data_IF_857030540284
#
_entry.id   IF_857030540284
#
_cell.length_a   1.000
_cell.length_b   1.000
_cell.length_c   1.000
_cell.angle_alpha   90.00
_cell.angle_beta   90.00
_cell.angle_gamma   90.00
#
_symmetry.space_group_name_H-M   'P 1'
#
loop_
_entity.id
_entity.type
_entity.pdbx_description
1 polymer ?
#
# COMPACT_ATOMS: atom_id res chain seq x y z
N UNK A 1 4.73 6.37 5.77
CA UNK A 1 5.49 5.70 6.81
C UNK A 1 6.87 6.33 6.82
N UNK A 2 7.42 6.51 8.04
CA UNK A 2 8.77 7.11 8.59
C UNK A 2 9.64 5.74 8.58
N UNK A 3 10.91 5.86 8.47
CA UNK A 3 11.97 5.28 8.60
C UNK A 3 11.89 4.57 10.16
N UNK A 4 11.25 5.01 10.97
CA UNK A 4 11.20 4.90 12.28
C UNK A 4 10.08 3.46 12.36
N UNK A 5 8.80 4.11 12.03
CA UNK A 5 7.92 3.16 11.72
C UNK A 5 8.54 1.65 11.46
N UNK A 6 8.88 1.88 9.79
CA UNK A 6 9.30 0.71 9.08
C UNK A 6 10.29 -0.46 9.92
N UNK A 7 11.13 0.28 10.95
CA UNK A 7 12.00 -0.23 11.75
C UNK A 7 11.04 -0.93 12.91
N UNK A 8 10.58 -0.22 13.42
CA UNK A 8 9.21 -1.12 14.86
C UNK A 8 8.42 -2.27 13.87
N UNK A 9 7.99 -2.35 13.07
CA UNK A 9 7.51 -2.96 12.20
C UNK A 9 7.90 -4.17 11.96
N UNK A 10 9.53 -3.93 11.17
CA UNK A 10 10.28 -4.70 10.58
C UNK A 10 11.13 -5.60 11.25
N UNK A 11 11.61 -4.63 12.86
CA UNK A 11 12.52 -5.38 13.67
C UNK A 11 13.92 -5.17 12.85
N UNK A 12 13.75 -4.57 11.77
CA UNK A 12 15.10 -4.08 11.41
C UNK A 12 15.63 -2.71 11.34
N UNK A 13 16.67 -2.74 11.62
CA UNK A 13 17.51 -1.06 11.98
C UNK A 13 17.30 -0.23 11.37
N UNK A 14 16.99 1.43 11.87
CA UNK A 14 16.88 2.01 11.30
C UNK A 14 17.77 2.43 9.90
N UNK A 15 19.18 2.16 10.27
CA UNK A 15 20.17 2.64 9.61
C UNK A 15 20.42 1.55 8.26
N UNK A 16 19.78 -0.13 7.90
CA UNK A 16 19.91 -0.82 7.29
C UNK A 16 18.45 -0.48 6.51
N UNK A 17 17.51 -0.30 6.73
CA UNK A 17 16.69 0.43 6.28
C UNK A 17 16.49 1.32 5.11
N UNK A 18 17.59 2.53 5.30
CA UNK A 18 17.66 3.78 5.30
C UNK A 18 19.37 3.58 3.94
N UNK A 19 19.68 2.10 4.24
CA UNK A 19 20.65 1.99 3.08
C UNK A 19 19.76 1.27 1.98
N UNK A 20 19.12 0.57 2.17
CA UNK A 20 17.97 -0.14 1.45
C UNK A 20 17.23 0.95 0.44
N UNK A 21 16.68 1.71 0.96
CA UNK A 21 16.30 2.96 0.23
C UNK A 21 16.91 3.83 -0.56
N UNK A 22 17.98 3.86 0.00
CA UNK A 22 19.37 4.56 -1.00
C UNK A 22 19.96 4.04 -1.60
N UNK A 23 20.07 2.73 -1.92
CA UNK A 23 20.36 1.65 -3.09
C UNK A 23 19.00 1.76 -3.85
N UNK A 24 17.76 1.98 -3.40
CA UNK A 24 16.76 2.01 -4.55
C UNK A 24 17.19 2.98 -5.35
N UNK A 25 17.10 4.60 -4.44
CA UNK A 25 17.68 6.11 -4.80
C UNK A 25 18.19 5.89 -6.28
N UNK A 26 19.55 5.20 -6.02
CA UNK A 26 20.58 5.51 -7.13
C UNK A 26 20.11 4.72 -8.48
N UNK A 27 19.62 3.33 -8.04
CA UNK A 27 19.26 2.58 -8.93
C UNK A 27 18.24 3.18 -10.02
N UNK A 28 16.82 3.74 -9.27
CA UNK A 28 15.47 3.96 -9.93
C UNK A 28 15.60 5.73 -10.04
N UNK A 29 14.85 5.86 -11.25
CA UNK A 29 13.96 7.18 -11.66
C UNK A 29 13.29 7.89 -10.78
N UNK A 30 13.78 8.84 -9.88
CA UNK A 30 13.37 9.57 -8.50
C UNK A 30 11.87 9.42 -8.91
N UNK A 31 10.93 9.40 -9.50
CA UNK A 31 9.27 9.19 -10.02
C UNK A 31 9.31 7.99 -9.54
N UNK A 32 9.64 6.92 -9.34
CA UNK A 32 9.80 5.47 -9.01
C UNK A 32 10.20 5.17 -7.40
N UNK A 33 10.24 6.29 -6.91
CA UNK A 33 10.84 6.44 -4.86
C UNK A 33 9.67 5.09 -4.76
N UNK A 34 8.14 5.35 -4.95
CA UNK A 34 6.87 4.56 -4.79
C UNK A 34 6.92 3.14 -4.88
N UNK A 35 8.12 2.87 -5.92
CA UNK A 35 8.06 1.31 -6.46
C UNK A 35 9.27 0.32 -5.93
N UNK A 36 9.35 0.67 -4.34
CA UNK A 36 10.37 -0.45 -3.37
C UNK A 36 9.93 -1.77 -3.66
N UNK A 37 10.50 -2.37 -3.55
CA UNK A 37 10.24 -3.86 -3.19
C UNK A 37 9.71 -4.13 -2.08
N UNK A 38 8.71 -3.91 -1.46
CA UNK A 38 8.88 -4.25 0.53
C UNK A 38 8.84 -5.38 0.62
N UNK A 39 8.61 -6.27 -0.19
CA UNK A 39 8.88 -7.97 -0.02
C UNK A 39 10.67 -8.18 0.32
N UNK A 40 11.65 -7.38 -0.10
CA UNK A 40 13.33 -7.18 0.69
C UNK A 40 13.07 -6.71 1.68
N UNK A 41 12.38 -5.78 2.63
CA UNK A 41 12.12 -5.03 3.55
C UNK A 41 11.66 -6.29 4.81
N UNK A 42 11.24 -7.04 4.36
CA UNK A 42 10.63 -8.62 5.02
C UNK A 42 8.98 -7.85 5.01
N UNK A 43 8.05 -7.43 4.38
CA UNK A 43 7.47 -7.13 3.60
C UNK A 43 6.38 -7.98 2.77
N UNK A 44 6.08 -9.02 3.17
CA UNK A 44 4.99 -10.17 1.90
C UNK A 44 4.40 -10.46 1.55
N UNK A 45 3.38 -9.60 2.52
CA UNK A 45 1.63 -9.18 2.14
C UNK A 45 1.41 -8.18 1.42
N UNK A 46 1.23 -8.61 0.62
CA UNK A 46 0.33 -6.79 -0.36
C UNK A 46 -1.25 -7.25 -0.68
N UNK A 47 -2.01 -6.54 -0.36
CA UNK A 47 -3.32 -7.20 -0.32
C UNK A 47 -4.46 -5.81 -0.73
N UNK A 48 -4.94 -5.82 -2.32
CA UNK A 48 -6.20 -4.70 -2.16
C UNK A 48 -7.21 -5.75 -1.03
N UNK A 49 -7.75 -4.50 -0.59
CA UNK A 49 -9.00 -5.11 0.26
C UNK A 49 -10.22 -4.16 -0.18
N UNK A 50 -11.18 -4.46 -0.66
CA UNK A 50 -12.75 -4.03 -0.81
C UNK A 50 -13.28 -3.85 0.50
N UNK A 51 -14.14 -2.37 0.89
CA UNK A 51 -14.24 -2.79 2.30
C UNK A 51 -15.47 -2.63 2.53
N UNK A 52 -16.88 -2.26 2.58
CA UNK A 52 -18.02 -2.02 2.97
C UNK A 52 -18.69 -2.20 4.48
N UNK A 53 -19.02 -0.45 4.77
CA UNK A 53 -18.94 -0.54 6.20
C UNK A 53 -20.26 0.23 6.26
N UNK A 54 -21.09 -0.09 7.76
CA UNK A 54 -22.24 0.83 8.28
C UNK A 54 -21.90 2.20 7.77
N UNK A 55 -22.66 2.84 7.27
CA UNK A 55 -22.69 4.23 6.98
C UNK A 55 -22.62 5.11 7.91
N UNK A 56 -22.40 5.19 9.67
CA UNK A 56 -22.24 5.64 10.54
C UNK A 56 -20.95 5.85 10.83
N UNK A 57 -20.44 4.89 10.58
CA UNK A 57 -19.05 4.27 11.02
C UNK A 57 -17.98 4.43 9.87
N UNK A 58 -18.25 5.15 8.58
CA UNK A 58 -17.17 5.14 7.10
C UNK A 58 -16.64 6.66 7.57
N UNK A 59 -16.65 7.55 8.42
CA UNK A 59 -15.83 8.49 8.71
C UNK A 59 -14.41 8.03 9.70
N UNK A 60 -15.10 7.42 10.53
CA UNK A 60 -13.66 6.89 11.83
C UNK A 60 -13.11 5.87 10.89
N UNK A 61 -13.90 5.25 10.08
CA UNK A 61 -13.09 4.15 9.25
C UNK A 61 -12.10 5.09 8.05
N UNK A 62 -12.66 5.75 7.78
CA UNK A 62 -11.51 6.32 6.98
C UNK A 62 -10.47 7.13 7.67
N UNK A 63 -10.98 7.62 8.58
CA UNK A 63 -9.26 8.57 9.49
C UNK A 63 -8.55 7.28 9.86
N UNK A 64 -9.26 6.08 10.65
CA UNK A 64 -8.13 5.22 11.07
C UNK A 64 -7.63 4.46 10.12
N UNK A 65 -8.29 4.08 8.45
CA UNK A 65 -7.47 3.82 7.27
C UNK A 65 -6.02 4.77 6.94
N UNK A 66 -6.45 6.22 6.91
CA UNK A 66 -5.43 6.97 6.55
C UNK A 66 -4.11 6.81 7.07
N UNK A 67 -4.40 6.49 8.56
CA UNK A 67 -3.48 6.61 9.78
C UNK A 67 -2.64 5.83 10.14
N UNK A 68 -3.08 4.56 9.54
CA UNK A 68 -2.68 2.81 10.03
C UNK A 68 -1.03 2.92 8.66
N UNK A 69 -0.22 2.52 9.77
CA UNK A 69 1.27 2.70 8.55
C UNK A 69 1.54 1.02 7.75
N UNK A 70 0.29 0.37 7.66
CA UNK A 70 0.23 -0.94 6.66
C UNK A 70 -0.62 -0.06 5.62
N UNK A 71 -1.20 1.13 5.52
CA UNK A 71 -1.84 1.19 4.17
C UNK A 71 -0.63 2.19 3.44
N UNK A 72 -0.85 1.71 1.71
CA UNK A 72 -0.40 1.93 1.15
C UNK A 72 -1.28 3.14 0.36
N UNK A 73 -2.09 2.38 -0.01
CA UNK A 73 -3.30 3.19 -0.88
C UNK A 73 -4.55 3.39 -0.63
N UNK A 74 -5.27 4.06 -0.26
CA UNK A 74 -7.05 4.14 -0.47
C UNK A 74 -7.53 4.84 -1.59
N UNK A 75 -8.52 4.33 -2.25
CA UNK A 75 -9.71 4.96 -2.87
C UNK A 75 -11.10 4.66 -2.37
N UNK A 76 -11.82 5.96 -2.42
CA UNK A 76 -13.22 6.09 -2.31
C UNK A 76 -13.81 5.24 -3.51
N UNK A 77 -14.46 4.15 -3.63
CA UNK A 77 -14.99 3.24 -4.37
C UNK A 77 -16.74 3.22 -4.73
N UNK A 78 -16.87 2.67 -5.83
CA UNK A 78 -18.37 2.12 -6.07
C UNK A 78 -18.37 1.02 -6.16
N UNK A 79 -20.16 0.50 -6.27
CA UNK A 79 -20.66 -0.91 -6.69
C UNK A 79 -20.79 -1.45 -5.31
N UNK A 80 -20.93 -1.15 -3.97
CA UNK A 80 -21.66 -1.78 -2.91
C UNK A 80 -20.33 -1.89 -2.33
N UNK A 81 -19.53 -1.33 -2.43
CA UNK A 81 -18.46 -1.04 -1.55
C UNK A 81 -17.83 0.62 -1.20
N UNK A 82 -17.51 0.87 -0.71
CA UNK A 82 -17.01 1.55 0.32
C UNK A 82 -15.79 2.72 0.36
N UNK A 83 -14.88 1.15 -0.07
CA UNK A 83 -13.08 1.79 0.23
C UNK A 83 -12.47 0.85 -0.42
N UNK A 84 -11.04 0.86 -1.29
CA UNK A 84 -10.61 -0.02 -2.21
C UNK A 84 -9.14 0.63 -1.43
N UNK A 85 -8.50 -0.49 -0.74
CA UNK A 85 -7.15 -0.52 0.75
C UNK A 85 -6.22 -1.07 -0.02
N UNK A 86 -5.02 -0.72 -0.18
CA UNK A 86 -3.65 -1.28 -0.65
C UNK A 86 -2.92 -1.30 0.71
N UNK A 87 -3.27 -2.69 0.72
CA UNK A 87 -2.45 -2.99 2.89
C UNK A 87 -1.28 -3.65 2.42
N UNK A 88 -0.28 -3.15 3.49
CA UNK A 88 1.24 -3.87 3.70
C UNK A 88 1.54 -4.49 4.61
N UNK A 89 1.39 -6.20 5.25
CA UNK A 89 1.88 -7.00 6.23
C UNK A 89 3.10 -7.49 6.07
N UNK A 90 3.77 -7.88 7.01
CA UNK A 90 4.56 -8.63 7.03
C UNK A 90 4.02 -10.37 7.05
N UNK A 91 3.04 -10.58 7.53
CA UNK A 91 2.35 -11.61 7.77
C UNK A 91 0.74 -11.90 7.11
N UNK A 92 0.87 -13.09 6.90
CA UNK A 92 -1.01 -13.40 6.37
C UNK A 92 -1.83 -13.56 7.65
N UNK A 93 -1.20 -13.74 8.39
CA UNK A 93 -2.10 -13.41 10.10
C UNK A 93 -2.12 -11.74 10.66
N UNK A 94 -1.20 -11.21 10.56
CA UNK A 94 -1.31 -9.73 10.65
C UNK A 94 -2.43 -8.70 10.29
N UNK A 95 -2.53 -9.55 8.66
CA UNK A 95 -3.66 -8.80 7.76
C UNK A 95 -4.70 -9.57 8.12
N UNK A 96 -4.82 -10.90 8.34
CA UNK A 96 -6.34 -11.32 9.20
C UNK A 96 -6.94 -10.21 9.97
N UNK A 97 -5.97 -10.20 10.94
CA UNK A 97 -6.35 -10.08 12.71
C UNK A 97 -6.46 -8.41 12.42
N UNK A 98 -5.93 -7.58 11.34
CA UNK A 98 -6.51 -6.27 11.31
C UNK A 98 -7.91 -6.16 10.42
N UNK A 99 -7.92 -7.03 9.72
CA UNK A 99 -9.39 -7.08 8.51
C UNK A 99 -10.58 -7.59 10.38
N UNK A 100 -10.39 -8.43 10.89
CA UNK A 100 -11.39 -8.24 12.15
C UNK A 100 -11.49 -7.21 13.10
N UNK A 101 -10.21 -6.99 13.41
CA UNK A 101 -10.61 -5.54 14.25
C UNK A 101 -11.46 -4.82 13.35
N UNK A 102 -11.03 -4.39 12.10
CA UNK A 102 -12.02 -3.71 11.48
C UNK A 102 -13.64 -3.93 11.42
N UNK A 103 -13.94 -5.04 11.35
CA UNK A 103 -14.98 -5.81 11.87
C UNK A 103 -16.02 -5.16 13.17
N UNK A 104 -14.96 -5.54 13.91
CA UNK A 104 -15.33 -5.36 15.03
C UNK A 104 -15.46 -4.04 15.78
N UNK A 105 -14.46 -3.40 15.54
CA UNK A 105 -14.31 -1.52 15.83
C UNK A 105 -15.10 -0.72 15.10
N UNK A 106 -14.95 -0.88 13.60
CA UNK A 106 -15.08 -0.07 12.71
C UNK A 106 -16.71 0.02 11.83
N UNK A 107 -16.73 -1.14 12.29
CA UNK A 107 -18.53 -1.79 11.51
C UNK A 107 -18.32 -1.88 10.18
N UNK A 108 -17.20 -2.63 9.79
CA UNK A 108 -17.16 -2.90 8.28
C UNK A 108 -17.77 -4.62 8.33
N UNK A 109 -18.99 -4.27 7.51
CA UNK A 109 -19.84 -5.55 7.31
C UNK A 109 -19.25 -6.63 6.39
N UNK A 110 -18.90 -6.04 5.31
CA UNK A 110 -18.43 -6.97 4.01
C UNK A 110 -17.12 -6.33 3.59
N UNK A 111 -15.97 -7.55 3.31
CA UNK A 111 -14.60 -7.38 2.60
C UNK A 111 -14.23 -8.21 1.39
N UNK A 112 -13.96 -7.80 1.03
CA UNK A 112 -13.06 -9.16 -0.56
C UNK A 112 -11.66 -8.80 -0.38
N UNK A 113 -10.96 -9.90 -0.72
CA UNK A 113 -9.11 -9.68 -0.16
C UNK A 113 -8.99 -10.62 -1.75
N UNK A 114 -7.70 -9.21 -2.31
CA UNK A 114 -6.88 -9.80 -3.29
C UNK A 114 -6.11 -10.08 -2.79
N UNK A 115 -4.82 -10.99 -2.81
CA UNK A 115 -3.21 -10.54 -2.52
C UNK A 115 -2.54 -10.51 -4.11
N UNK A 116 -1.86 -9.78 -4.18
CA UNK A 116 -0.89 -9.21 -5.27
C UNK A 116 0.45 -10.44 -5.39
N UNK A 117 0.08 -11.45 -6.44
CA UNK A 117 0.66 -13.03 -6.36
C UNK A 117 2.11 -12.13 -7.35
N UNK A 118 2.11 -11.99 -8.74
CA UNK A 118 2.69 -11.01 -9.05
C UNK A 118 2.63 -9.28 -10.10
N UNK A 119 3.53 -9.15 -9.99
CA UNK A 119 3.24 -7.77 -10.75
C UNK A 119 4.36 -7.63 -12.02
N UNK A 120 2.88 -7.88 -13.17
CA UNK A 120 3.16 -8.17 -14.24
C UNK A 120 3.21 -6.36 -14.99
N UNK A 121 2.32 -5.32 -14.55
CA UNK A 121 2.70 -3.91 -15.05
C UNK A 121 2.85 -2.78 -14.27
N UNK A 122 3.51 -2.15 -14.09
CA UNK A 122 3.20 -0.45 -13.38
C UNK A 122 3.42 0.42 -13.72
N UNK A 123 3.04 1.38 -13.55
CA UNK A 123 3.35 2.36 -13.33
C UNK A 123 3.48 3.76 -15.28
N UNK A 124 3.16 2.28 -16.12
CA UNK A 124 3.20 2.33 -17.24
C UNK A 124 2.45 3.64 -17.81
N UNK A 125 1.21 4.22 -17.87
CA UNK A 125 0.41 4.77 -18.14
C UNK A 125 1.66 6.09 -18.65
N UNK A 126 1.54 6.39 -19.93
CA UNK A 126 1.86 7.77 -20.89
C UNK A 126 3.10 7.88 -20.53
N UNK A 127 4.24 6.86 -19.84
CA UNK A 127 5.60 6.62 -19.83
C UNK A 127 5.74 6.74 -21.17
N UNK A 128 5.87 5.55 -21.89
CA UNK A 128 6.21 5.33 -23.31
C UNK A 128 5.61 6.52 -24.54
N UNK A 129 4.71 7.41 -24.44
CA UNK A 129 3.90 8.24 -25.10
C UNK A 129 4.43 9.75 -24.58
N UNK A 130 4.78 9.60 -23.03
CA UNK A 130 6.17 11.28 -23.04
C UNK A 130 6.95 11.18 -23.31
N UNK A 131 7.88 9.93 -23.50
CA UNK A 131 9.68 9.53 -23.81
C UNK A 131 8.99 9.95 -25.86
N UNK A 132 7.59 9.43 -26.33
CA UNK A 132 8.09 9.85 -27.91
C UNK A 132 7.73 11.41 -27.80
N UNK A 133 7.10 11.96 -27.02
CA UNK A 133 6.68 13.26 -27.29
C UNK A 133 8.11 14.41 -27.04
N UNK A 134 8.46 13.60 -26.08
CA UNK A 134 10.03 14.32 -25.91
C UNK A 134 11.29 14.06 -26.94
N UNK A 135 11.26 12.83 -27.22
CA UNK A 135 12.13 12.39 -28.90
C UNK A 135 11.75 13.52 -29.82
N UNK A 136 10.17 13.81 -29.88
CA UNK A 136 9.83 14.68 -31.42
C UNK A 136 10.31 15.68 -31.22
N UNK A 137 10.78 16.41 -29.90
CA UNK A 137 10.74 17.97 -29.54
C UNK A 137 12.43 18.14 -29.72
N UNK A 138 13.06 17.15 -29.78
CA UNK A 138 14.97 17.61 -30.40
C UNK A 138 14.52 17.26 -31.93
#
# INVERSE_FOLDING_TARGET
MSLTDMSRMTKIPVSTIYEKLKHYRKGLIRKHTALVDFSQLGFHIRARVLLKAKKTELQKLREHLLSHPSLNELYKVNNGYDFMAELIFQTMKELEDYLDMLGERYGVEKEQVFYMVDELKREEFLSKAAVLLIGKRK
#
